data_IF_735048299510
#
_entry.id   IF_735048299510
#
_cell.length_a   1.000
_cell.length_b   1.000
_cell.length_c   1.000
_cell.angle_alpha   90.00
_cell.angle_beta   90.00
_cell.angle_gamma   90.00
#
_symmetry.space_group_name_H-M   'P 1'
#
loop_
_entity.id
_entity.type
_entity.pdbx_description
1 polymer ?
#
# COMPACT_ATOMS: atom_id res chain seq x y z
N UNK A 1 3.29 -14.48 10.26
CA UNK A 1 1.67 -13.93 9.86
C UNK A 1 2.64 -12.79 8.78
N UNK A 2 2.03 -12.72 7.36
CA UNK A 2 2.95 -11.68 6.45
C UNK A 2 2.66 -10.17 7.03
N UNK A 3 3.33 -8.96 6.70
CA UNK A 3 3.10 -8.03 6.72
C UNK A 3 1.68 -6.98 6.74
N UNK A 4 1.48 -7.57 5.30
CA UNK A 4 0.10 -7.02 4.82
C UNK A 4 -1.25 -7.72 5.89
N UNK A 5 -1.08 -8.95 5.96
CA UNK A 5 -1.87 -9.59 6.77
C UNK A 5 -2.13 -9.20 7.86
N UNK A 6 -1.15 -8.67 8.93
CA UNK A 6 -1.29 -8.35 10.01
C UNK A 6 -1.55 -6.40 10.09
N UNK A 7 -1.55 -5.65 9.48
CA UNK A 7 -1.90 -4.72 8.47
C UNK A 7 -3.52 -4.94 8.03
N UNK A 8 -4.01 -5.86 7.54
CA UNK A 8 -5.58 -6.11 7.27
C UNK A 8 -6.26 -6.65 8.91
N UNK A 9 -5.73 -7.24 9.64
CA UNK A 9 -6.15 -7.61 11.09
C UNK A 9 -6.23 -6.43 11.77
N UNK A 10 -5.26 -5.35 11.75
CA UNK A 10 -5.04 -4.36 12.69
C UNK A 10 -6.61 -2.99 11.93
N UNK A 11 -6.31 -3.31 10.73
CA UNK A 11 -7.61 -2.28 10.31
C UNK A 11 -8.80 -3.34 10.72
N UNK A 12 -9.21 -3.69 10.47
CA UNK A 12 -10.10 -4.58 10.34
C UNK A 12 -10.53 -4.73 11.92
N UNK A 13 -9.75 -4.57 13.27
CA UNK A 13 -9.93 -5.07 14.45
C UNK A 13 -10.34 -3.26 15.46
N UNK A 14 -9.10 -2.52 14.68
CA UNK A 14 -8.93 -1.30 15.52
C UNK A 14 -9.13 0.06 14.94
N UNK A 15 -9.52 0.02 13.41
CA UNK A 15 -10.05 1.18 12.79
C UNK A 15 -11.32 1.28 12.38
N UNK A 16 -11.93 -0.25 12.29
CA UNK A 16 -13.58 -0.73 11.33
C UNK A 16 -14.11 -1.05 12.19
N UNK A 17 -13.57 -2.00 13.29
CA UNK A 17 -14.41 -2.73 13.75
C UNK A 17 -15.70 -2.39 14.08
N UNK A 18 -16.60 -0.87 14.52
CA UNK A 18 -17.78 -0.43 14.98
C UNK A 18 -18.19 0.46 13.73
N UNK A 19 -17.68 -0.05 12.56
CA UNK A 19 -17.76 1.11 11.31
C UNK A 19 -19.34 0.86 10.66
N UNK A 20 -20.03 1.51 10.36
CA UNK A 20 -21.34 1.29 9.55
C UNK A 20 -21.35 2.10 7.95
N UNK A 21 -21.91 1.38 7.27
CA UNK A 21 -21.83 1.49 6.19
C UNK A 21 -23.41 2.35 5.82
N UNK A 22 -23.35 3.30 5.09
CA UNK A 22 -24.78 3.86 4.26
C UNK A 22 -24.11 4.72 3.04
N UNK A 23 -24.92 3.66 1.96
CA UNK A 23 -24.95 3.34 0.69
C UNK A 23 -26.23 4.67 0.12
N UNK A 24 -26.13 5.99 -0.82
CA UNK A 24 -26.71 6.99 -1.57
C UNK A 24 -26.52 6.94 -2.88
N UNK A 25 -27.58 7.05 -3.64
CA UNK A 25 -27.18 7.70 -5.00
C UNK A 25 -27.81 6.69 -5.86
N UNK A 26 -27.74 6.48 -7.06
CA UNK A 26 -27.68 5.05 -8.25
C UNK A 26 -26.60 4.61 -8.41
N UNK A 27 -27.17 2.99 -9.09
CA UNK A 27 -25.85 2.84 -9.81
C UNK A 27 -25.10 3.32 -10.76
N UNK A 28 -23.60 3.10 -10.59
CA UNK A 28 -23.00 4.04 -11.40
C UNK A 28 -22.93 5.74 -11.19
N UNK A 29 -23.57 5.85 -9.90
CA UNK A 29 -22.60 7.11 -9.03
C UNK A 29 -23.49 6.65 -7.81
N UNK A 30 -22.63 6.51 -7.05
CA UNK A 30 -23.20 6.19 -5.63
C UNK A 30 -22.09 6.43 -4.57
N UNK A 31 -22.58 6.95 -3.33
CA UNK A 31 -21.53 7.73 -2.20
C UNK A 31 -21.87 6.72 -1.13
N UNK A 32 -20.86 5.99 -0.80
CA UNK A 32 -20.72 5.43 0.25
C UNK A 32 -19.88 5.68 1.63
N UNK A 33 -20.67 6.11 2.83
CA UNK A 33 -19.80 6.64 3.90
C UNK A 33 -20.09 5.51 4.84
N UNK A 34 -18.70 5.34 5.42
CA UNK A 34 -18.06 4.22 5.95
C UNK A 34 -17.31 5.02 7.46
N UNK A 35 -17.90 4.63 8.54
CA UNK A 35 -17.41 5.29 9.73
C UNK A 35 -18.38 5.02 11.56
N UNK A 36 -17.79 5.22 12.16
CA UNK A 36 -18.34 4.92 13.78
C UNK A 36 -19.43 6.00 13.97
N UNK A 37 -20.71 5.63 14.44
CA UNK A 37 -21.28 6.68 14.67
C UNK A 37 -20.81 7.59 15.89
N UNK A 38 -20.92 8.47 15.62
CA UNK A 38 -20.64 9.44 16.99
C UNK A 38 -18.87 9.98 17.01
N UNK A 39 -18.44 9.49 15.72
CA UNK A 39 -16.74 9.62 15.61
C UNK A 39 -16.65 10.35 14.28
N UNK A 40 -15.59 10.86 14.51
CA UNK A 40 -14.34 10.81 13.13
C UNK A 40 -13.26 9.85 12.52
N UNK A 41 -13.13 9.06 13.79
CA UNK A 41 -11.94 7.93 13.77
C UNK A 41 -12.13 7.26 12.30
N UNK A 42 -10.91 7.35 11.03
CA UNK A 42 -11.13 6.70 10.11
C UNK A 42 -12.07 6.64 9.30
N UNK A 43 -13.05 7.45 9.59
CA UNK A 43 -13.91 7.83 8.64
C UNK A 43 -14.02 8.17 7.15
N UNK A 44 -14.50 7.50 5.98
CA UNK A 44 -14.23 7.48 4.50
C UNK A 44 -14.90 7.40 4.19
N UNK A 45 -15.37 8.19 2.80
CA UNK A 45 -16.05 8.50 1.57
C UNK A 45 -15.99 7.53 0.93
N UNK A 46 -16.56 6.76 -0.07
CA UNK A 46 -16.12 6.29 -1.19
C UNK A 46 -17.33 6.65 -2.50
N UNK A 47 -16.88 7.35 -3.12
CA UNK A 47 -17.33 7.56 -4.48
C UNK A 47 -17.09 6.78 -5.65
N UNK A 48 -18.29 6.23 -6.32
CA UNK A 48 -18.60 5.06 -7.03
C UNK A 48 -18.79 5.72 -8.41
N UNK A 49 -18.26 6.01 -9.24
CA UNK A 49 -19.01 6.37 -11.04
C UNK A 49 -17.80 6.45 -11.94
N UNK A 50 -18.49 5.87 -12.80
CA UNK A 50 -17.90 5.42 -14.13
C UNK A 50 -17.01 4.19 -13.54
N UNK A 51 -16.16 3.85 -13.79
CA UNK A 51 -15.08 3.18 -13.77
C UNK A 51 -14.00 3.72 -12.66
N UNK A 52 -14.44 4.99 -11.99
CA UNK A 52 -13.77 5.35 -10.53
C UNK A 52 -13.93 5.30 -9.76
N UNK A 53 -13.31 5.12 -8.42
CA UNK A 53 -13.32 4.80 -6.87
C UNK A 53 -12.59 6.17 -6.60
N UNK A 54 -13.25 7.03 -5.82
CA UNK A 54 -12.97 8.19 -5.45
C UNK A 54 -12.95 8.29 -3.81
N UNK A 55 -11.71 8.34 -3.34
CA UNK A 55 -11.97 8.00 -1.63
C UNK A 55 -11.13 9.21 -0.94
N UNK A 56 -12.02 9.95 0.28
CA UNK A 56 -11.87 10.94 1.23
C UNK A 56 -12.10 10.50 2.31
N UNK A 57 -11.45 11.33 3.51
CA UNK A 57 -11.74 11.22 4.78
C UNK A 57 -10.76 11.51 5.78
N UNK A 58 -11.07 10.98 6.58
CA UNK A 58 -9.50 10.95 7.57
C UNK A 58 -8.53 10.53 7.63
N UNK A 59 -8.46 9.54 6.91
CA UNK A 59 -7.22 8.86 6.53
C UNK A 59 -7.31 9.15 5.40
N UNK A 60 -7.27 10.24 4.88
CA UNK A 60 -6.65 11.12 2.88
C UNK A 60 -7.32 10.83 2.22
N UNK A 61 -7.46 10.35 1.21
CA UNK A 61 -7.52 10.94 -0.26
C UNK A 61 -7.11 9.66 -1.37
N UNK A 62 -7.65 9.28 -2.55
CA UNK A 62 -7.10 8.50 -3.20
C UNK A 62 -8.22 8.60 -4.33
N UNK A 63 -7.62 8.17 -5.86
CA UNK A 63 -8.20 7.75 -6.97
C UNK A 63 -7.90 6.57 -7.58
N UNK A 64 -8.92 5.86 -7.89
CA UNK A 64 -8.24 4.88 -8.68
C UNK A 64 -9.36 4.59 -9.84
N UNK A 65 -8.49 4.28 -10.61
CA UNK A 65 -8.84 4.36 -12.02
C UNK A 65 -8.94 2.43 -12.72
N UNK A 66 -10.54 1.98 -11.98
CA UNK A 66 -10.94 0.53 -12.94
C UNK A 66 -10.74 0.02 -14.01
N UNK A 67 -10.56 -0.90 -14.58
CA UNK A 67 -10.77 -1.79 -15.92
C UNK A 67 -12.49 -1.67 -16.34
N UNK A 68 -13.09 -1.98 -14.91
CA UNK A 68 -14.51 -2.26 -15.26
C UNK A 68 -15.13 -1.41 -14.69
N UNK A 69 -16.83 -1.33 -14.57
CA UNK A 69 -17.41 -0.24 -14.09
C UNK A 69 -17.46 -0.51 -11.84
N UNK A 70 -17.33 0.79 -11.26
CA UNK A 70 -17.05 0.79 -10.08
C UNK A 70 -18.48 0.95 -9.69
N UNK A 71 -18.30 -1.05 -9.37
CA UNK A 71 -19.73 -1.17 -8.58
C UNK A 71 -19.55 -2.43 -7.16
N UNK A 72 -20.00 -2.60 -6.20
CA UNK A 72 -19.80 -3.57 -5.50
C UNK A 72 -19.88 -4.76 -5.91
N UNK A 73 -20.73 -4.64 -6.78
CA UNK A 73 -20.88 -6.45 -7.55
C UNK A 73 -19.25 -6.58 -8.20
N UNK A 74 -18.66 -5.76 -9.38
CA UNK A 74 -17.47 -5.95 -9.41
C UNK A 74 -16.20 -5.99 -8.47
N UNK A 75 -16.24 -4.94 -7.74
CA UNK A 75 -14.97 -4.41 -6.53
C UNK A 75 -15.08 -5.75 -5.56
N UNK A 76 -15.98 -7.05 -5.06
CA UNK A 76 -16.31 -7.77 -4.39
C UNK A 76 -15.30 -9.03 -4.33
N UNK A 77 -14.86 -8.70 -5.78
CA UNK A 77 -13.91 -9.90 -6.40
C UNK A 77 -12.43 -9.45 -6.58
N UNK A 78 -12.47 -8.16 -6.08
CA UNK A 78 -10.97 -7.63 -6.85
C UNK A 78 -10.01 -7.84 -5.03
N UNK A 79 -8.72 -8.52 -5.49
CA UNK A 79 -8.10 -8.39 -4.47
C UNK A 79 -7.18 -7.10 -4.10
N UNK A 80 -6.33 -7.48 -2.88
CA UNK A 80 -5.95 -5.67 -2.41
C UNK A 80 -4.82 -5.54 -3.55
N UNK A 81 -3.81 -6.68 -4.03
CA UNK A 81 -2.69 -6.30 -5.48
C UNK A 81 -3.35 -6.07 -6.22
N UNK A 82 -4.56 -6.32 -6.76
CA UNK A 82 -4.88 -5.48 -8.21
C UNK A 82 -5.91 -4.55 -8.10
N UNK A 83 -6.14 -4.20 -6.86
CA UNK A 83 -6.97 -2.93 -6.59
C UNK A 83 -5.87 -1.74 -6.33
N UNK A 84 -4.53 -2.20 -5.64
CA UNK A 84 -3.56 -1.08 -5.30
C UNK A 84 -3.00 -0.21 -6.74
N UNK A 85 -2.99 -1.70 -7.82
CA UNK A 85 -2.56 -0.96 -8.63
C UNK A 85 -3.20 -0.22 -10.17
N UNK A 86 -4.37 -0.08 -9.52
CA UNK A 86 -5.18 0.86 -10.43
C UNK A 86 -5.26 2.50 -9.75
N UNK A 87 -4.52 2.61 -8.74
CA UNK A 87 -4.26 3.96 -8.18
C UNK A 87 -3.63 4.77 -9.24
N UNK A 88 -4.18 5.93 -9.36
CA UNK A 88 -4.20 6.86 -10.05
C UNK A 88 -3.38 8.34 -9.15
N UNK A 89 -4.04 8.40 -8.34
CA UNK A 89 -4.15 9.59 -7.56
C UNK A 89 -3.91 9.71 -5.96
N UNK A 90 -2.69 9.65 -5.05
CA UNK A 90 -3.20 9.45 -3.77
C UNK A 90 -2.49 10.69 -3.29
N UNK A 91 -2.93 11.35 -1.89
CA UNK A 91 -2.68 12.37 -0.86
C UNK A 91 -1.39 12.56 -0.44
N UNK A 92 -0.23 10.95 -0.94
CA UNK A 92 1.04 11.03 -0.43
C UNK A 92 2.02 10.10 -1.17
N UNK A 93 3.13 9.86 -0.95
CA UNK A 93 3.93 8.57 -1.82
C UNK A 93 2.83 7.54 -1.87
N UNK A 94 3.35 6.81 -2.74
CA UNK A 94 2.66 5.23 -3.07
C UNK A 94 3.21 4.27 -1.82
N UNK A 95 4.79 4.16 -1.66
CA UNK A 95 5.04 3.31 -1.02
C UNK A 95 5.85 4.09 0.13
N UNK A 96 5.50 3.37 1.70
CA UNK A 96 6.50 3.61 2.89
C UNK A 96 8.06 2.89 2.92
N UNK A 97 8.63 3.63 2.82
CA UNK A 97 9.76 3.20 3.70
C UNK A 97 10.08 2.79 5.09
N UNK A 98 10.42 0.85 5.30
CA UNK A 98 10.43 0.54 6.45
C UNK A 98 12.14 0.36 6.35
N UNK A 99 12.71 0.74 6.92
CA UNK A 99 14.36 0.99 7.36
C UNK A 99 14.75 -0.60 7.89
N UNK A 100 14.37 -0.97 9.06
CA UNK A 100 14.60 -2.19 9.75
C UNK A 100 13.96 -3.43 8.66
N UNK A 101 13.28 -3.40 7.75
CA UNK A 101 12.66 -4.32 5.94
C UNK A 101 14.30 -4.18 5.58
N UNK A 102 14.28 -2.97 5.02
CA UNK A 102 16.00 -2.52 4.18
C UNK A 102 17.15 -3.10 5.03
N UNK A 103 17.17 -2.78 5.86
CA UNK A 103 18.66 -3.49 6.77
C UNK A 103 18.48 -4.81 6.99
N UNK A 104 17.29 -5.91 6.77
CA UNK A 104 17.21 -6.78 7.11
C UNK A 104 17.19 -7.78 5.30
N UNK A 105 16.72 -7.24 4.25
CA UNK A 105 16.84 -7.36 2.83
C UNK A 105 18.05 -7.13 2.55
N UNK A 106 18.91 -6.42 2.53
CA UNK A 106 20.47 -5.98 2.48
C UNK A 106 20.99 -6.97 2.84
N UNK A 107 21.33 -7.69 4.19
CA UNK A 107 21.96 -8.64 5.20
C UNK A 107 21.12 -10.21 4.52
N UNK A 108 20.01 -10.33 3.96
CA UNK A 108 19.52 -11.42 3.54
C UNK A 108 20.37 -11.74 2.05
N UNK A 109 20.20 -10.54 1.30
CA UNK A 109 21.02 -10.15 -0.24
C UNK A 109 22.79 -10.66 0.24
N UNK A 110 22.92 -9.50 0.69
CA UNK A 110 24.34 -9.80 1.48
C UNK A 110 25.45 -11.37 1.54
N UNK A 111 24.64 -11.53 2.02
CA UNK A 111 25.12 -13.05 2.91
C UNK A 111 24.83 -14.46 1.78
N UNK A 112 24.31 -14.06 0.58
CA UNK A 112 24.29 -14.84 -0.89
C UNK A 112 25.32 -14.39 -1.29
N UNK A 113 25.58 -13.13 -1.45
CA UNK A 113 26.10 -12.54 -2.42
C UNK A 113 27.89 -12.32 -2.01
N UNK A 114 28.53 -13.00 -0.83
CA UNK A 114 29.44 -12.90 -0.54
C UNK A 114 29.89 -14.26 -0.46
N UNK A 115 29.33 -15.13 -0.78
CA UNK A 115 29.48 -16.52 -1.05
C UNK A 115 29.94 -16.42 -2.90
N UNK A 116 29.70 -15.78 -3.19
CA UNK A 116 29.63 -16.14 -4.85
C UNK A 116 31.10 -14.83 -5.12
N UNK A 117 31.97 -14.32 -4.72
CA UNK A 117 32.58 -13.26 -5.07
C UNK A 117 32.64 -11.82 -6.13
N UNK A 118 31.31 -11.47 -6.69
CA UNK A 118 30.63 -11.65 -7.76
C UNK A 118 31.54 -9.72 -7.98
N UNK A 119 32.00 -9.06 -7.06
CA UNK A 119 33.07 -7.51 -6.98
C UNK A 119 33.68 -7.50 -6.14
N UNK A 120 34.84 -6.51 -6.91
CA UNK A 120 35.93 -6.23 -6.59
C UNK A 120 35.86 -5.41 -5.09
N UNK A 121 34.98 -4.62 -5.59
CA UNK A 121 34.46 -3.10 -4.38
C UNK A 121 33.56 -3.75 -3.52
N UNK A 122 32.65 -4.98 -3.37
CA UNK A 122 31.81 -5.38 -2.66
C UNK A 122 31.75 -4.99 -1.31
N UNK A 123 32.84 -4.09 -0.43
CA UNK A 123 32.75 -3.96 0.54
C UNK A 123 32.09 -2.49 0.63
N UNK A 124 32.52 -1.67 -0.12
CA UNK A 124 32.14 -0.13 -0.87
C UNK A 124 30.87 0.02 -0.78
N UNK A 125 30.09 -1.24 -2.12
CA UNK A 125 28.69 -0.94 -2.05
C UNK A 125 27.96 -1.50 -1.08
N UNK A 126 27.50 -2.38 -0.23
CA UNK A 126 27.60 -2.77 1.19
C UNK A 126 27.45 -1.22 2.18
N UNK A 127 28.54 -0.35 2.15
CA UNK A 127 28.80 0.21 2.96
C UNK A 127 27.55 1.40 2.44
N UNK A 128 27.78 1.37 1.16
CA UNK A 128 27.00 2.43 0.54
C UNK A 128 25.91 2.79 0.77
N UNK A 129 24.73 1.12 0.75
CA UNK A 129 23.85 0.66 0.61
C UNK A 129 23.09 1.11 1.75
N UNK A 130 23.92 0.58 3.37
CA UNK A 130 23.62 0.67 4.28
C UNK A 130 23.56 2.10 4.80
N UNK A 131 24.80 2.81 4.04
CA UNK A 131 24.35 4.33 4.21
C UNK A 131 22.83 5.00 3.78
N UNK A 132 22.79 4.59 2.87
CA UNK A 132 21.99 5.02 1.74
C UNK A 132 20.45 4.74 3.33
N UNK A 133 19.88 3.61 3.45
CA UNK A 133 19.48 3.02 4.60
C UNK A 133 18.99 4.10 5.76
N UNK A 134 20.41 4.26 6.12
CA UNK A 134 20.29 5.09 7.33
C UNK A 134 20.01 6.38 7.46
N UNK A 135 20.36 7.01 6.11
CA UNK A 135 20.11 8.29 6.03
C UNK A 135 18.36 8.44 5.20
N UNK A 136 17.68 8.25 5.38
CA UNK A 136 16.30 7.87 4.66
C UNK A 136 15.03 7.66 4.92
N UNK A 137 14.75 8.47 5.41
CA UNK A 137 13.19 8.23 5.94
C UNK A 137 11.94 7.71 4.79
N UNK A 138 12.18 8.15 3.72
CA UNK A 138 10.95 7.79 2.67
C UNK A 138 12.08 6.98 1.48
N UNK A 139 11.15 6.36 0.39
CA UNK A 139 11.49 5.72 -0.46
C UNK A 139 12.34 5.87 -1.36
N UNK A 140 12.10 7.98 -1.65
CA UNK A 140 12.68 7.91 -2.87
C UNK A 140 13.82 9.29 -2.14
N UNK A 141 14.12 9.52 -0.84
CA UNK A 141 15.38 9.51 -0.34
C UNK A 141 16.21 8.77 -0.21
N UNK A 142 16.01 7.46 -0.10
CA UNK A 142 16.54 6.20 0.07
C UNK A 142 16.99 5.81 -1.36
N UNK A 143 16.77 6.02 -2.64
CA UNK A 143 17.04 6.23 -3.61
C UNK A 143 17.64 7.13 -4.19
N UNK A 144 17.21 8.46 -4.21
CA UNK A 144 19.03 9.57 -4.51
C UNK A 144 19.99 9.22 -3.38
N UNK A 145 19.94 8.61 -2.37
CA UNK A 145 21.12 8.24 -1.40
C UNK A 145 21.76 7.15 -2.17
N UNK A 146 21.23 6.66 -2.84
CA UNK A 146 21.79 4.81 -3.28
C UNK A 146 22.12 5.44 -4.72
N UNK A 147 22.25 6.58 -5.59
CA UNK A 147 22.09 7.35 -6.68
C UNK A 147 24.33 7.08 -6.86
N UNK A 148 25.12 7.58 -5.85
CA UNK A 148 26.28 7.29 -5.77
C UNK A 148 26.74 6.25 -5.93
N UNK A 149 25.91 5.44 -4.95
CA UNK A 149 26.47 3.46 -5.21
C UNK A 149 26.72 3.17 -6.72
N UNK A 150 25.80 3.31 -7.49
CA UNK A 150 25.48 3.16 -8.63
C UNK A 150 26.50 3.69 -9.72
N UNK A 151 26.95 4.75 -9.40
CA UNK A 151 27.89 5.68 -10.12
C UNK A 151 29.45 5.64 -9.91
N UNK A 152 29.34 5.01 -8.73
CA UNK A 152 30.89 5.43 -8.18
C UNK A 152 31.68 3.67 -8.07
N UNK A 153 30.77 2.70 -8.11
CA UNK A 153 31.18 1.06 -7.68
C UNK A 153 30.83 0.50 -9.05
N UNK A 154 31.55 -0.54 -8.72
CA UNK A 154 31.54 -1.74 -10.05
C UNK A 154 30.07 -2.57 -9.90
N UNK A 155 28.85 -1.97 -9.21
CA UNK A 155 27.72 -2.71 -8.91
C UNK A 155 27.11 -2.96 -10.48
N UNK A 156 26.03 -3.71 -10.47
CA UNK A 156 25.51 -3.82 -11.76
C UNK A 156 24.02 -3.53 -11.43
N UNK A 157 23.07 -3.38 -13.10
CA UNK A 157 22.58 -2.53 -13.00
C UNK A 157 20.75 -3.64 -12.39
N UNK A 158 21.18 -5.18 -12.50
CA UNK A 158 20.42 -6.19 -12.01
C UNK A 158 20.44 -6.30 -10.55
N UNK A 159 21.69 -6.57 -9.89
CA UNK A 159 21.76 -6.26 -8.57
C UNK A 159 21.09 -4.67 -7.93
N UNK A 160 21.32 -3.81 -8.89
CA UNK A 160 20.60 -2.88 -8.32
C UNK A 160 19.12 -2.31 -8.73
N UNK A 161 18.45 -3.20 -9.47
CA UNK A 161 17.34 -3.35 -9.60
C UNK A 161 16.76 -3.45 -8.16
N UNK A 162 17.25 -4.95 -7.71
CA UNK A 162 16.56 -5.32 -6.62
C UNK A 162 16.90 -4.28 -5.30
N UNK A 163 18.06 -3.99 -5.27
CA UNK A 163 18.40 -3.19 -4.04
C UNK A 163 17.67 -1.71 -4.17
N UNK A 164 17.07 -1.21 -5.40
CA UNK A 164 16.62 0.08 -5.64
C UNK A 164 15.04 -0.30 -4.99
N UNK A 165 14.64 -1.14 -4.25
CA UNK A 165 13.25 -1.81 -3.76
C UNK A 165 13.52 -1.71 -2.57
N UNK A 166 14.97 -2.46 -1.63
CA UNK A 166 14.53 -2.54 -0.73
C UNK A 166 13.91 -1.53 0.66
N UNK A 167 13.27 -2.12 1.76
CA UNK A 167 12.41 -1.52 2.60
C UNK A 167 11.11 -0.57 2.01
N UNK A 168 10.79 -0.96 0.69
CA UNK A 168 9.54 -1.03 0.30
C UNK A 168 8.52 -1.40 0.74
N UNK A 169 7.24 -1.10 1.34
CA UNK A 169 6.32 -1.26 2.05
C UNK A 169 5.02 -0.39 1.54
N UNK A 170 3.65 -1.21 1.16
CA UNK A 170 2.70 -0.52 1.07
C UNK A 170 2.10 0.23 2.40
N UNK A 171 1.75 1.49 2.20
CA UNK A 171 1.09 2.25 2.97
C UNK A 171 -0.09 1.77 3.69
N UNK A 172 -0.10 1.71 5.13
CA UNK A 172 -1.67 0.99 5.72
C UNK A 172 -3.08 1.69 5.30
N UNK A 173 -2.94 2.62 4.52
CA UNK A 173 -4.05 3.40 4.36
C UNK A 173 -4.63 2.96 2.91
N UNK A 174 -3.91 2.48 1.73
CA UNK A 174 -3.93 1.78 0.90
C UNK A 174 -4.42 0.56 1.31
N UNK A 175 -4.04 -0.07 2.14
CA UNK A 175 -4.62 -1.45 2.52
C UNK A 175 -5.95 -1.06 3.46
N UNK A 176 -6.07 0.33 3.87
CA UNK A 176 -7.40 0.20 4.62
C UNK A 176 -8.33 0.55 3.88
N UNK A 177 -8.08 1.30 2.50
CA UNK A 177 -9.24 1.84 1.23
C UNK A 177 -9.35 0.75 1.00
N UNK A 178 -9.21 -0.49 0.31
CA UNK A 178 -9.39 -1.82 0.32
C UNK A 178 -10.30 -2.52 1.23
N UNK A 179 -9.69 -3.10 2.51
CA UNK A 179 -9.94 -3.69 3.76
C UNK A 179 -11.64 -2.86 3.98
N UNK A 180 -11.97 -1.41 4.13
CA UNK A 180 -12.91 -0.99 4.44
C UNK A 180 -14.05 -0.71 3.19
N UNK A 181 -13.74 -1.07 1.82
CA UNK A 181 -14.29 -1.05 0.76
C UNK A 181 -14.99 -2.88 0.75
N UNK A 182 -14.22 -3.79 1.09
CA UNK A 182 -14.32 -5.22 1.29
C UNK A 182 -15.40 -5.24 2.52
N UNK A 183 -15.08 -4.99 3.49
CA UNK A 183 -16.39 -4.71 4.70
C UNK A 183 -17.19 -4.05 4.67
N UNK A 184 -17.22 -2.80 3.79
CA UNK A 184 -19.06 -2.24 3.45
C UNK A 184 -19.46 -3.10 2.62
N UNK A 185 -18.86 -3.73 1.86
CA UNK A 185 -19.76 -4.62 1.22
C UNK A 185 -20.40 -6.14 1.42
N UNK A 186 -19.26 -6.59 2.56
CA UNK A 186 -19.83 -7.79 3.27
C UNK A 186 -21.18 -7.02 4.31
N UNK A 187 -21.17 -5.96 4.44
CA UNK A 187 -22.08 -5.56 5.71
C UNK A 187 -23.31 -4.63 4.69
N UNK A 188 -23.08 -4.73 3.52
CA UNK A 188 -24.19 -4.36 2.71
C UNK A 188 -25.19 -5.68 2.28
N UNK A 189 -24.63 -6.57 1.85
CA UNK A 189 -25.03 -7.37 1.41
C UNK A 189 -25.63 -8.70 2.69
N UNK A 190 -25.51 -8.19 3.67
CA UNK A 190 -25.69 -9.18 4.65
C UNK A 190 -26.81 -8.10 5.60
N UNK A 191 -27.34 -7.03 4.91
CA UNK A 191 -28.22 -6.08 5.19
C UNK A 191 -29.23 -6.50 4.29
N UNK A 192 -29.34 -6.90 2.64
CA UNK A 192 -30.21 -7.34 1.90
C UNK A 192 -30.92 -8.25 2.30
N UNK A 193 -30.03 -9.53 2.73
CA UNK A 193 -30.50 -10.62 3.01
C UNK A 193 -30.80 -10.83 4.33
N UNK A 194 -31.52 -9.82 5.11
CA UNK A 194 -31.97 -9.86 6.02
C UNK A 194 -33.55 -9.19 5.99
N UNK A 195 -34.07 -8.79 5.02
CA UNK A 195 -34.64 -7.68 4.01
C UNK A 195 -35.50 -8.65 3.07
N UNK A 196 -35.15 -9.63 2.61
CA UNK A 196 -35.50 -10.53 1.89
C UNK A 196 -36.50 -11.91 2.06
#
# INVERSE_FOLDING_TARGET
MDFIDRAKKEIKENWFKNHVAEIKGEEGLQVIYWGKPGTNMYRTKYVLSGNNVFISGDIGEAVYSLTDSATLDNIKDFNLGYFTSKVEAFCEDRWDFDQSLAKKELIEYWDEYEKNEQYDDAREIYKGILSAIDESTSLDAYRAWLMPVHQDTSVDSDTMEYVWNFGKRMPYRLIGYWVGLQMVIEQLSSKEGKTA
#
